data_IF_239513136706
#
_entry.id   IF_239513136706
#
_cell.length_a   1.000
_cell.length_b   1.000
_cell.length_c   1.000
_cell.angle_alpha   90.00
_cell.angle_beta   90.00
_cell.angle_gamma   90.00
#
_symmetry.space_group_name_H-M   'P 1'
#
loop_
_entity.id
_entity.type
_entity.pdbx_description
1 polymer ?
#
# COMPACT_ATOMS: atom_id res chain seq x y z
N UNK A 1 -3.78 -1.52 -0.99
CA UNK A 1 -2.02 -0.90 -0.36
C UNK A 1 -1.38 -0.84 -1.46
N UNK A 2 -0.36 0.35 -1.06
CA UNK A 2 0.86 0.23 -2.76
C UNK A 2 1.44 1.11 -2.09
N UNK A 3 2.76 1.20 -2.45
CA UNK A 3 4.26 2.24 -1.96
C UNK A 3 3.70 3.76 -3.05
N UNK A 4 3.89 4.49 -2.13
CA UNK A 4 3.18 6.08 -3.09
C UNK A 4 4.62 6.17 -3.69
N UNK A 5 4.20 7.18 -4.77
CA UNK A 5 4.97 7.85 -5.82
C UNK A 5 5.82 6.85 -6.45
N UNK A 6 5.74 5.35 -6.51
CA UNK A 6 6.80 4.11 -7.01
C UNK A 6 6.14 3.26 -7.37
N UNK A 7 6.37 3.55 -9.04
CA UNK A 7 5.26 2.54 -9.47
C UNK A 7 5.63 0.70 -9.40
N UNK A 8 4.93 -0.03 -8.85
CA UNK A 8 4.98 -1.29 -7.83
C UNK A 8 3.64 -1.84 -7.83
N UNK A 9 3.63 -2.99 -7.10
CA UNK A 9 2.71 -3.61 -6.95
C UNK A 9 1.20 -3.35 -6.35
N UNK A 10 0.78 -3.36 -6.82
CA UNK A 10 -0.64 -3.76 -5.36
C UNK A 10 -1.50 -4.58 -4.81
N UNK A 11 -1.18 -4.39 -3.52
CA UNK A 11 -1.50 -5.24 -2.46
C UNK A 11 -3.21 -5.44 -2.24
N UNK A 12 -3.96 -6.02 -2.28
CA UNK A 12 -5.25 -5.92 -1.38
C UNK A 12 -5.37 -7.22 -0.73
N UNK A 13 -5.87 -6.52 0.72
CA UNK A 13 -6.19 -7.43 2.32
C UNK A 13 -7.61 -8.23 2.20
N UNK A 14 -8.26 -9.54 1.74
CA UNK A 14 -9.41 -10.00 2.02
C UNK A 14 -9.78 -10.02 3.62
N UNK A 15 -10.25 -9.22 4.09
CA UNK A 15 -10.31 -8.95 5.14
C UNK A 15 -11.72 -8.72 5.93
N UNK A 16 -12.80 -9.54 5.25
CA UNK A 16 -14.52 -9.46 5.33
C UNK A 16 -15.37 -8.46 5.83
N UNK A 17 -15.53 -7.94 7.24
CA UNK A 17 -16.15 -6.63 7.80
C UNK A 17 -15.27 -5.67 8.82
N UNK A 18 -13.86 -6.58 8.69
CA UNK A 18 -13.07 -5.73 9.84
C UNK A 18 -11.64 -5.40 9.03
N UNK A 19 -11.33 -4.55 9.65
CA UNK A 19 -9.72 -4.01 9.35
C UNK A 19 -9.06 -5.01 9.92
N UNK A 20 -7.97 -4.87 9.13
CA UNK A 20 -6.86 -5.79 10.03
C UNK A 20 -6.12 -4.58 10.79
N UNK A 21 -5.65 -6.17 12.02
CA UNK A 21 -4.88 -5.12 13.09
C UNK A 21 -3.78 -4.13 12.75
N UNK A 22 -3.61 -2.90 13.23
CA UNK A 22 -2.36 -2.63 12.37
C UNK A 22 -1.18 -3.20 12.41
N UNK A 23 -1.11 -4.11 13.44
CA UNK A 23 0.11 -5.11 13.36
C UNK A 23 0.27 -5.56 12.29
N UNK A 24 -0.72 -6.25 11.31
CA UNK A 24 -1.01 -6.52 9.93
C UNK A 24 -0.70 -5.94 9.32
N UNK A 25 -1.20 -4.55 8.81
CA UNK A 25 -0.58 -3.32 7.88
C UNK A 25 0.65 -3.41 7.90
N UNK A 26 1.21 -3.24 9.36
CA UNK A 26 2.59 -3.04 9.53
C UNK A 26 3.60 -4.38 8.86
N UNK A 27 3.30 -5.03 8.91
CA UNK A 27 3.79 -6.68 7.98
C UNK A 27 3.74 -6.41 6.98
N UNK A 28 2.48 -5.88 6.50
CA UNK A 28 2.52 -6.14 4.82
C UNK A 28 3.12 -4.69 3.88
N UNK A 29 2.94 -3.68 5.02
CA UNK A 29 4.13 -2.88 4.44
C UNK A 29 5.39 -2.99 3.98
N UNK A 30 5.88 -4.32 4.92
CA UNK A 30 7.71 -4.31 4.86
C UNK A 30 7.66 -5.29 3.92
N UNK A 31 6.26 -5.76 3.48
CA UNK A 31 6.39 -6.43 2.41
C UNK A 31 6.01 -6.19 0.78
N UNK A 32 5.88 -5.37 0.92
CA UNK A 32 5.36 -4.00 -0.23
C UNK A 32 6.80 -3.96 -0.56
N UNK A 33 7.67 -3.26 0.13
CA UNK A 33 8.91 -2.54 0.26
C UNK A 33 9.60 -3.79 -0.28
N UNK A 34 9.81 -5.14 -0.28
CA UNK A 34 11.07 -6.13 -0.29
C UNK A 34 10.82 -6.54 -1.74
N UNK A 35 9.17 -6.16 -2.04
CA UNK A 35 8.61 -6.58 -3.48
C UNK A 35 9.15 -4.98 -4.57
N UNK A 36 9.97 -4.41 -3.96
CA UNK A 36 10.44 -3.11 -5.33
C UNK A 36 11.56 -3.66 -5.54
N UNK A 37 11.13 -3.17 -6.52
CA UNK A 37 13.36 -3.14 -7.46
C UNK A 37 14.49 -2.68 -6.95
N UNK A 38 14.25 -1.04 -6.71
CA UNK A 38 14.90 0.01 -6.25
C UNK A 38 15.10 0.00 -4.45
N UNK A 39 15.83 -0.04 -4.23
CA UNK A 39 16.01 0.27 -2.91
C UNK A 39 15.93 2.19 -2.60
N UNK A 40 15.39 2.64 -1.38
CA UNK A 40 15.15 3.90 -1.30
C UNK A 40 15.41 3.91 0.80
N UNK A 41 16.10 5.04 0.71
CA UNK A 41 16.10 5.39 2.32
C UNK A 41 14.88 4.88 3.39
N UNK A 42 13.81 5.68 2.47
CA UNK A 42 11.84 5.76 2.83
C UNK A 42 11.49 5.42 2.16
N UNK A 43 10.43 4.68 2.72
CA UNK A 43 9.32 4.25 1.77
C UNK A 43 7.87 5.21 2.72
N UNK A 44 6.94 5.76 1.94
CA UNK A 44 5.94 5.64 2.58
C UNK A 44 4.73 4.73 1.59
N UNK A 45 3.59 4.12 2.18
CA UNK A 45 2.62 2.81 1.87
C UNK A 45 1.68 3.44 2.20
N UNK A 46 0.70 3.81 1.37
CA UNK A 46 -0.46 3.99 0.81
C UNK A 46 -1.66 2.88 0.87
N UNK A 47 -2.72 3.07 2.12
CA UNK A 47 -4.03 2.06 2.12
C UNK A 47 -5.03 2.71 2.30
N UNK A 48 -5.96 2.13 1.53
CA UNK A 48 -7.33 2.48 1.93
C UNK A 48 -8.22 1.38 1.21
N UNK A 49 -9.88 1.86 2.03
CA UNK A 49 -10.41 0.82 1.41
C UNK A 49 -10.49 0.80 0.12
N UNK A 50 -10.90 -1.05 -0.67
CA UNK A 50 -10.63 -0.96 -2.31
C UNK A 50 -12.01 0.12 -2.92
N UNK A 51 -13.13 0.20 -2.05
CA UNK A 51 -14.47 1.15 -2.48
C UNK A 51 -13.96 2.49 -2.64
N UNK A 52 -12.60 2.95 -1.94
CA UNK A 52 -12.22 4.33 -2.16
C UNK A 52 -11.00 4.46 -3.45
N UNK A 53 -10.84 3.56 -4.53
CA UNK A 53 -10.23 3.31 -5.34
C UNK A 53 -10.29 3.16 -6.93
N UNK A 54 -10.67 4.01 -7.44
CA UNK A 54 -11.19 3.98 -9.00
C UNK A 54 -9.98 3.72 -10.41
N UNK A 55 -10.14 2.57 -11.02
CA UNK A 55 -9.49 2.37 -11.94
C UNK A 55 -9.43 3.68 -13.51
N UNK A 56 -8.16 3.76 -13.52
CA UNK A 56 -8.54 5.13 -15.03
C UNK A 56 -8.24 4.36 -16.04
N UNK A 57 -7.15 3.33 -15.88
CA UNK A 57 -6.95 2.16 -16.91
C UNK A 57 -5.85 1.30 -16.56
N UNK A 58 -6.20 -0.18 -16.82
CA UNK A 58 -5.12 -1.13 -16.16
C UNK A 58 -4.68 -0.93 -14.90
N UNK A 59 -3.69 -0.95 -14.84
CA UNK A 59 -2.92 -0.70 -13.21
C UNK A 59 -3.16 0.67 -13.14
N UNK A 60 -3.42 1.49 -13.93
CA UNK A 60 -3.42 3.05 -13.50
C UNK A 60 -5.07 3.34 -12.85
N UNK A 61 -4.31 3.67 -11.34
CA UNK A 61 -5.84 3.65 -10.91
C UNK A 61 -5.54 5.33 -9.92
N UNK A 62 -6.84 6.04 -9.21
CA UNK A 62 -6.63 6.71 -8.76
C UNK A 62 -7.45 6.33 -7.23
N UNK A 63 -6.72 6.93 -6.13
CA UNK A 63 -7.10 6.66 -4.75
C UNK A 63 -7.56 7.99 -3.91
N UNK A 64 -8.51 7.74 -2.80
CA UNK A 64 -8.89 8.90 -1.82
C UNK A 64 -8.93 8.41 -0.54
N UNK A 65 -9.36 9.20 0.47
CA UNK A 65 -9.37 8.80 1.81
C UNK A 65 -8.59 7.35 2.36
N UNK A 66 -7.19 7.93 1.67
CA UNK A 66 -6.31 6.84 2.39
C UNK A 66 -5.39 7.31 3.73
N UNK A 67 -4.57 6.22 4.06
CA UNK A 67 -3.75 6.25 5.40
C UNK A 67 -2.38 6.04 4.98
N UNK A 68 -1.18 6.74 5.31
CA UNK A 68 0.12 6.43 5.30
C UNK A 68 0.65 5.97 6.16
N UNK A 69 1.73 5.15 5.57
CA UNK A 69 3.04 4.54 6.65
C UNK A 69 4.07 5.18 6.00
N UNK A 70 4.71 5.80 6.96
CA UNK A 70 6.30 6.16 6.73
C UNK A 70 6.88 4.80 7.21
N UNK A 71 8.19 4.38 6.67
CA UNK A 71 8.85 3.12 6.96
C UNK A 71 10.21 3.90 6.65
N UNK A 72 11.23 3.64 7.25
CA UNK A 72 13.20 3.89 6.90
C UNK A 72 13.30 2.54 6.95
N UNK A 73 14.49 2.08 5.97
CA UNK A 73 15.08 0.96 5.91
C UNK A 73 15.62 0.57 6.81
N UNK A 74 15.90 -0.30 7.63
CA UNK A 74 16.51 -0.47 8.53
C UNK A 74 17.68 -1.02 7.73
#
# INVERSE_FOLDING_TARGET
MHVRDIPGSHLIVFCQKNAPKDEVIMELAKMLIKMQKDVFNSYEIDYTQRKFVKIIKGAHVIYSKYRTISLKDT
#
